data_IF_977278261343
#
_entry.id   IF_977278261343
#
_cell.length_a   1.000
_cell.length_b   1.000
_cell.length_c   1.000
_cell.angle_alpha   90.00
_cell.angle_beta   90.00
_cell.angle_gamma   90.00
#
_symmetry.space_group_name_H-M   'P 1'
#
loop_
_entity.id
_entity.type
_entity.pdbx_description
1 polymer ?
#
# COMPACT_ATOMS: atom_id res chain seq x y z
N UNK A 1 27.70 -20.40 20.46
CA UNK A 1 26.54 -20.98 20.37
C UNK A 1 25.14 -20.37 20.76
N UNK A 2 24.79 -20.26 22.30
CA UNK A 2 23.55 -19.65 22.91
C UNK A 2 23.51 -18.30 22.38
N UNK A 3 24.62 -16.99 22.14
CA UNK A 3 24.71 -15.74 21.46
C UNK A 3 24.16 -16.56 19.88
N UNK A 4 24.50 -16.65 19.38
CA UNK A 4 24.01 -16.70 17.80
C UNK A 4 22.63 -17.23 17.78
N UNK A 5 21.92 -18.42 18.52
CA UNK A 5 20.50 -18.37 18.67
C UNK A 5 19.84 -17.38 19.31
N UNK A 6 20.33 -16.47 20.16
CA UNK A 6 19.68 -15.81 20.35
C UNK A 6 19.19 -14.57 19.32
N UNK A 7 20.36 -14.11 18.47
CA UNK A 7 20.51 -13.43 17.19
C UNK A 7 20.04 -13.64 16.20
N UNK A 8 19.47 -15.14 15.67
CA UNK A 8 18.78 -15.55 14.83
C UNK A 8 17.15 -15.17 15.57
N UNK A 9 16.91 -15.74 16.77
CA UNK A 9 15.24 -15.63 17.11
C UNK A 9 14.84 -14.00 17.34
N UNK A 10 15.71 -13.04 17.47
CA UNK A 10 15.38 -11.32 17.35
C UNK A 10 15.06 -11.09 15.73
N UNK A 11 16.04 -12.00 15.02
CA UNK A 11 15.70 -11.34 13.11
C UNK A 11 14.64 -11.97 13.11
N UNK A 12 14.47 -13.32 13.63
CA UNK A 12 12.58 -13.56 13.14
C UNK A 12 11.68 -12.67 13.57
N UNK A 13 12.15 -11.63 14.00
CA UNK A 13 10.65 -10.87 15.33
C UNK A 13 10.69 -9.34 14.40
N UNK A 14 11.53 -9.44 12.77
CA UNK A 14 11.75 -7.77 11.98
C UNK A 14 9.80 -8.78 11.36
N UNK A 15 8.99 -7.57 11.63
CA UNK A 15 8.08 -7.59 10.86
C UNK A 15 8.17 -7.68 9.82
N UNK A 16 7.43 -8.04 8.82
CA UNK A 16 7.58 -7.58 7.07
C UNK A 16 7.23 -6.71 6.89
N UNK A 17 7.92 -5.60 6.66
CA UNK A 17 7.60 -4.52 5.91
C UNK A 17 7.18 -4.38 4.76
N UNK A 18 6.04 -3.79 4.54
CA UNK A 18 4.89 -3.54 3.57
C UNK A 18 4.87 -2.54 3.29
N UNK A 19 4.38 -1.68 1.98
CA UNK A 19 3.64 -0.52 1.74
C UNK A 19 2.66 -0.09 2.06
N UNK A 20 2.47 1.12 2.33
CA UNK A 20 0.76 1.40 3.08
C UNK A 20 0.51 2.83 2.56
N UNK A 21 -0.88 3.04 2.36
CA UNK A 21 -1.46 4.21 1.95
C UNK A 21 -1.94 5.04 3.78
N UNK A 22 -2.00 6.29 3.88
CA UNK A 22 -2.51 6.40 5.03
C UNK A 22 -2.98 8.06 4.36
N UNK A 23 -3.80 8.94 5.14
CA UNK A 23 -4.67 9.89 4.53
C UNK A 23 -5.65 10.05 6.39
N UNK A 24 -4.84 11.59 6.74
CA UNK A 24 -5.96 11.58 7.93
C UNK A 24 -7.06 11.79 7.59
N UNK A 25 -7.78 11.05 8.63
CA UNK A 25 -9.14 11.03 8.69
C UNK A 25 -10.10 10.23 7.63
N UNK A 26 -8.70 9.41 7.14
CA UNK A 26 -9.82 9.12 5.69
C UNK A 26 -10.38 7.34 6.49
N UNK A 27 -11.56 7.19 5.99
CA UNK A 27 -12.10 5.93 6.47
C UNK A 27 -11.83 5.12 5.23
N UNK A 28 -11.84 3.21 5.47
CA UNK A 28 -11.84 2.13 4.72
C UNK A 28 -12.64 2.33 3.17
N UNK A 29 -13.68 3.33 3.55
CA UNK A 29 -14.70 3.06 2.53
C UNK A 29 -14.13 4.28 1.25
N UNK A 30 -13.83 5.58 1.89
CA UNK A 30 -13.15 6.30 1.51
C UNK A 30 -12.04 6.19 0.70
N UNK A 31 -10.92 5.29 1.48
CA UNK A 31 -9.63 4.67 0.53
C UNK A 31 -10.28 3.49 -0.33
N UNK A 32 -11.01 2.57 -0.25
CA UNK A 32 -11.88 2.22 -1.76
C UNK A 32 -12.21 2.63 -2.52
N UNK A 33 -12.72 3.68 -2.13
CA UNK A 33 -13.34 4.61 -3.65
C UNK A 33 -12.54 5.43 -3.99
N UNK A 34 -11.37 6.34 -3.52
CA UNK A 34 -10.28 6.47 -3.97
C UNK A 34 -9.40 5.43 -4.84
N UNK A 35 -8.56 4.37 -4.62
CA UNK A 35 -8.42 3.27 -4.83
C UNK A 35 -9.05 3.22 -5.92
N UNK A 36 -9.86 2.97 -6.10
CA UNK A 36 -10.86 2.45 -7.39
C UNK A 36 -10.83 3.05 -8.51
N UNK A 37 -10.62 4.53 -8.04
CA UNK A 37 -10.91 5.30 -9.00
C UNK A 37 -9.60 5.92 -9.79
N UNK A 38 -8.35 5.85 -8.81
CA UNK A 38 -7.32 6.01 -9.22
C UNK A 38 -7.37 4.73 -10.08
N UNK A 39 -7.30 3.84 -9.84
CA UNK A 39 -7.10 2.47 -10.89
C UNK A 39 -7.72 2.59 -12.44
N UNK A 40 -8.59 3.15 -12.23
CA UNK A 40 -9.42 3.51 -13.18
C UNK A 40 -8.77 4.28 -14.10
N UNK A 41 -8.48 5.79 -13.82
CA UNK A 41 -7.61 6.38 -14.31
C UNK A 41 -6.06 6.01 -14.73
N UNK A 42 -5.73 5.00 -14.02
CA UNK A 42 -4.19 4.33 -14.37
C UNK A 42 -4.43 3.46 -15.44
N UNK A 43 -5.78 3.01 -16.12
CA UNK A 43 -5.97 2.21 -17.10
C UNK A 43 -6.71 2.92 -18.24
N UNK A 44 -5.71 3.83 -18.55
CA UNK A 44 -6.73 5.14 -20.11
C UNK A 44 -7.43 4.20 -21.14
N UNK A 45 -7.13 2.67 -21.33
CA UNK A 45 -7.52 2.14 -22.78
C UNK A 45 -8.63 1.06 -21.96
N UNK A 46 -9.67 0.86 -22.79
CA UNK A 46 -10.30 -0.35 -22.79
C UNK A 46 -9.91 -1.29 -22.43
N UNK A 47 -8.66 -2.13 -23.42
CA UNK A 47 -8.24 -3.02 -23.41
C UNK A 47 -7.30 -3.19 -21.93
N UNK A 48 -6.59 -1.94 -21.63
CA UNK A 48 -5.80 -2.38 -19.98
C UNK A 48 -6.89 -2.43 -18.82
N UNK A 49 -8.18 -1.78 -19.25
CA UNK A 49 -9.35 -2.35 -18.13
C UNK A 49 -10.04 -3.64 -17.76
N UNK A 50 -9.94 -4.11 -19.26
CA UNK A 50 -10.75 -5.57 -19.41
C UNK A 50 -9.34 -6.64 -19.17
N UNK A 51 -8.17 -6.09 -19.51
CA UNK A 51 -6.64 -7.40 -18.95
C UNK A 51 -6.73 -6.96 -17.91
N UNK A 52 -7.19 -6.18 -16.94
CA UNK A 52 -6.86 -5.54 -15.35
C UNK A 52 -5.13 -4.86 -15.24
N UNK A 53 -5.06 -4.34 -16.25
CA UNK A 53 -3.36 -3.45 -16.49
C UNK A 53 -3.59 -2.21 -15.98
N UNK A 54 -2.84 -2.08 -14.47
CA UNK A 54 -2.94 -0.44 -13.92
C UNK A 54 -1.46 -0.19 -13.81
N UNK A 55 -1.26 1.21 -14.64
CA UNK A 55 -0.03 1.55 -14.37
C UNK A 55 0.15 1.88 -13.04
N UNK A 56 0.78 1.68 -12.56
CA UNK A 56 1.60 1.66 -10.78
C UNK A 56 1.85 2.84 -10.54
N UNK A 57 2.64 3.65 -11.31
CA UNK A 57 2.81 4.78 -10.93
C UNK A 57 1.85 6.12 -11.53
N UNK A 58 0.74 6.30 -12.02
CA UNK A 58 -0.46 6.98 -12.63
C UNK A 58 -1.31 6.46 -11.21
N UNK A 59 -1.43 5.45 -10.87
CA UNK A 59 -1.72 4.97 -9.78
C UNK A 59 -1.48 5.95 -8.46
N UNK A 60 -0.35 5.41 -8.20
CA UNK A 60 0.39 6.12 -6.97
C UNK A 60 0.25 7.96 -6.83
N UNK A 61 0.46 8.55 -8.29
CA UNK A 61 0.20 9.45 -8.47
C UNK A 61 -0.81 10.12 -8.03
N UNK A 62 -2.07 9.74 -8.55
CA UNK A 62 -3.45 9.67 -8.24
C UNK A 62 -3.38 9.66 -6.93
N UNK A 63 -3.45 8.90 -6.22
CA UNK A 63 -3.41 8.97 -4.69
C UNK A 63 -2.37 9.70 -3.72
N UNK A 64 -1.41 10.19 -4.16
CA UNK A 64 -0.63 11.26 -3.73
C UNK A 64 -1.17 12.53 -3.94
N UNK A 65 -2.27 13.23 -5.27
CA UNK A 65 -2.56 14.19 -5.78
C UNK A 65 -4.28 14.15 -4.99
N UNK A 66 -4.24 13.15 -4.15
CA UNK A 66 -6.10 12.89 -3.05
C UNK A 66 -5.12 13.09 -1.71
N UNK A 67 -4.35 13.29 -1.59
CA UNK A 67 -3.25 13.53 -0.23
C UNK A 67 -2.90 12.57 0.28
N UNK A 68 -2.75 11.29 -0.20
CA UNK A 68 -1.96 10.03 0.34
C UNK A 68 -0.83 9.78 0.54
N UNK A 69 0.18 9.42 1.85
CA UNK A 69 0.87 8.95 1.72
C UNK A 69 1.27 8.08 1.60
N UNK A 70 2.78 7.12 1.06
CA UNK A 70 2.99 6.08 0.72
C UNK A 70 4.31 5.71 1.62
N UNK A 71 4.40 4.96 2.77
CA UNK A 71 5.15 4.85 3.05
C UNK A 71 5.71 2.77 3.82
N UNK A 72 6.52 2.51 3.68
CA UNK A 72 7.04 1.21 4.48
C UNK A 72 5.92 1.49 5.92
N UNK A 73 5.85 0.01 6.19
CA UNK A 73 5.37 0.10 7.82
C UNK A 73 5.27 -1.49 8.09
N UNK A 74 5.86 -1.44 9.45
CA UNK A 74 6.03 -3.38 10.13
C UNK A 74 4.63 -3.34 10.49
N UNK A 75 4.14 -4.94 10.59
CA UNK A 75 2.98 -4.92 11.24
C UNK A 75 3.36 -5.38 12.70
N UNK A 76 2.23 -5.01 13.45
CA UNK A 76 1.26 -4.45 12.85
C UNK A 76 0.76 -3.20 13.13
N UNK A 77 0.28 -3.03 11.35
CA UNK A 77 0.01 -1.35 10.90
C UNK A 77 -0.59 -0.63 11.90
N UNK A 78 -0.49 0.43 11.92
CA UNK A 78 -1.70 1.72 12.81
C UNK A 78 -2.96 1.77 11.97
N UNK A 79 -4.23 1.97 12.95
CA UNK A 79 -5.19 2.18 12.08
C UNK A 79 -5.03 3.24 11.16
N UNK A 80 -5.92 3.55 9.82
CA UNK A 80 -6.16 4.62 9.08
C UNK A 80 -4.84 3.86 8.07
N UNK A 81 -4.27 3.10 7.92
CA UNK A 81 -3.07 2.25 6.72
C UNK A 81 -3.74 1.45 6.15
N UNK A 82 -3.95 1.71 4.46
CA UNK A 82 -4.24 0.87 3.46
C UNK A 82 -3.60 0.25 2.51
N UNK A 83 -3.94 -0.86 2.04
CA UNK A 83 -3.15 -1.42 0.98
C UNK A 83 -3.17 -1.39 -0.41
N UNK A 84 -3.04 -1.00 -0.89
CA UNK A 84 -3.52 -0.50 -2.37
C UNK A 84 -2.49 -1.34 -3.81
N UNK A 85 -2.52 -1.03 -4.87
CA UNK A 85 -2.09 -1.61 -5.80
C UNK A 85 -0.93 -2.01 -5.78
N UNK A 86 0.63 -3.02 -6.03
CA UNK A 86 1.77 -2.77 -5.78
C UNK A 86 2.13 -3.30 -7.24
#
# INVERSE_FOLDING_TARGET
MKAVLLAVALLGLAGCARYYWTKPGATPEQFSRDSLECAREASPTESMRQQGIVQVEAYRACLTSRGYTRDKQLEPVPPGSYRGIE
#
